data_IF_882561591988
#
_entry.id   IF_882561591988
#
_cell.length_a   1.000
_cell.length_b   1.000
_cell.length_c   1.000
_cell.angle_alpha   90.00
_cell.angle_beta   90.00
_cell.angle_gamma   90.00
#
_symmetry.space_group_name_H-M   'P 1'
#
loop_
_entity.id
_entity.type
_entity.pdbx_description
1 polymer ?
#
# COMPACT_ATOMS: atom_id res chain seq x y z
N UNK A 1 66.48 34.28 13.36
CA UNK A 1 66.31 34.07 11.65
C UNK A 1 65.32 33.33 11.01
N UNK A 2 64.99 33.52 10.38
CA UNK A 2 64.03 34.55 9.62
C UNK A 2 62.85 34.03 9.71
N UNK A 3 61.80 34.80 9.66
CA UNK A 3 60.52 35.30 8.78
C UNK A 3 59.81 34.28 8.06
N UNK A 4 58.63 34.15 8.57
CA UNK A 4 57.77 33.80 8.29
C UNK A 4 56.99 35.03 7.14
N UNK A 5 57.00 34.41 5.52
CA UNK A 5 55.91 35.68 4.93
C UNK A 5 54.70 34.76 5.51
N UNK A 6 54.18 35.85 5.29
CA UNK A 6 52.43 35.86 5.66
C UNK A 6 51.62 36.83 4.12
N UNK A 7 51.48 36.15 3.33
CA UNK A 7 50.52 36.96 2.86
C UNK A 7 49.51 36.67 2.85
N UNK A 8 48.95 37.84 2.82
CA UNK A 8 47.71 38.28 3.16
C UNK A 8 46.76 38.65 1.53
N UNK A 9 45.67 37.79 1.21
CA UNK A 9 44.78 37.50 0.41
C UNK A 9 44.16 39.22 0.04
N UNK A 10 44.02 39.95 -0.18
CA UNK A 10 43.54 41.21 -0.34
C UNK A 10 41.59 40.56 -1.13
N UNK A 11 40.59 40.90 -0.07
CA UNK A 11 39.51 40.91 -0.20
C UNK A 11 38.92 41.61 -1.01
N UNK A 12 39.00 41.69 -2.42
CA UNK A 12 38.03 42.44 -2.88
C UNK A 12 37.20 42.85 -2.91
N UNK A 13 36.10 43.24 -2.14
CA UNK A 13 34.35 43.70 -2.35
C UNK A 13 34.04 43.90 -3.87
N UNK A 14 33.66 42.52 -4.55
CA UNK A 14 33.13 43.45 -5.31
C UNK A 14 31.52 43.18 -5.66
N UNK A 15 31.02 44.41 -5.00
CA UNK A 15 29.39 44.00 -4.91
C UNK A 15 28.64 44.00 -6.33
N UNK A 16 28.40 42.77 -6.45
CA UNK A 16 27.38 42.40 -7.50
C UNK A 16 26.30 42.59 -6.79
N UNK A 17 25.92 43.37 -7.56
CA UNK A 17 23.74 43.56 -7.55
C UNK A 17 23.61 42.11 -8.12
N UNK A 18 23.42 41.64 -7.36
CA UNK A 18 22.75 40.23 -8.10
C UNK A 18 21.09 40.41 -8.21
N UNK A 19 20.80 40.77 -9.12
CA UNK A 19 19.28 41.23 -9.79
C UNK A 19 18.35 39.73 -9.98
N UNK A 20 17.77 39.40 -8.81
CA UNK A 20 16.88 38.42 -8.92
C UNK A 20 16.03 38.51 -9.84
N UNK A 21 16.51 37.83 -11.13
CA UNK A 21 15.44 37.64 -11.94
C UNK A 21 14.46 36.71 -11.68
N UNK A 22 13.51 37.06 -10.47
CA UNK A 22 11.89 36.44 -11.14
C UNK A 22 11.65 35.80 -12.33
N UNK A 23 11.87 34.86 -12.84
CA UNK A 23 11.32 34.41 -13.49
C UNK A 23 9.85 34.29 -12.58
N UNK A 24 9.08 35.12 -13.22
CA UNK A 24 7.54 34.39 -12.97
C UNK A 24 7.08 32.98 -14.09
N UNK A 25 7.73 31.95 -13.44
CA UNK A 25 6.98 31.40 -13.96
C UNK A 25 5.32 31.27 -14.28
N UNK A 26 5.10 31.63 -14.98
CA UNK A 26 3.27 31.64 -14.99
C UNK A 26 3.32 30.44 -15.91
N UNK A 27 2.87 29.24 -14.50
CA UNK A 27 2.34 28.20 -15.19
C UNK A 27 0.65 28.83 -15.54
N UNK A 28 0.84 28.42 -16.68
CA UNK A 28 -0.53 28.32 -17.20
C UNK A 28 -2.01 28.08 -16.45
N UNK A 29 -2.76 28.58 -16.30
CA UNK A 29 -3.58 28.21 -15.77
C UNK A 29 -4.65 27.19 -16.82
N UNK A 30 -4.54 27.44 -18.38
CA UNK A 30 -4.49 25.92 -19.00
C UNK A 30 -4.28 25.12 -18.87
N UNK A 31 -3.00 24.96 -18.22
CA UNK A 31 -3.05 23.10 -18.23
C UNK A 31 -3.53 22.48 -16.60
N UNK A 32 -3.73 23.68 -15.72
CA UNK A 32 -4.68 22.99 -14.40
C UNK A 32 -6.17 22.94 -15.00
N UNK A 33 -6.75 23.32 -15.87
CA UNK A 33 -8.03 22.93 -16.38
C UNK A 33 -8.11 21.43 -17.12
N UNK A 34 -7.17 21.24 -17.86
CA UNK A 34 -7.21 19.80 -18.59
C UNK A 34 -6.82 18.55 -17.55
N UNK A 35 -6.69 19.12 -16.49
CA UNK A 35 -6.21 18.16 -15.77
C UNK A 35 -7.15 17.40 -14.68
N UNK A 36 -8.22 18.51 -14.43
CA UNK A 36 -9.81 18.06 -13.68
C UNK A 36 -10.63 17.78 -14.78
N UNK A 37 -10.60 18.13 -15.97
CA UNK A 37 -11.32 17.47 -17.24
C UNK A 37 -11.27 15.79 -16.81
N UNK A 38 -9.68 15.29 -16.63
CA UNK A 38 -10.02 14.06 -16.83
C UNK A 38 -10.83 12.87 -15.91
N UNK A 39 -11.26 13.82 -14.68
CA UNK A 39 -12.02 12.98 -14.12
C UNK A 39 -13.49 13.74 -13.90
N UNK A 40 -13.68 14.85 -14.58
CA UNK A 40 -14.75 15.39 -14.46
C UNK A 40 -16.44 14.25 -14.48
N UNK A 41 -16.16 13.51 -15.48
CA UNK A 41 -17.37 12.92 -15.57
C UNK A 41 -16.95 11.14 -15.28
N UNK A 42 -18.14 10.32 -14.86
CA UNK A 42 -18.12 9.19 -14.66
C UNK A 42 -17.56 8.44 -15.65
N UNK A 43 -17.76 8.45 -16.98
CA UNK A 43 -16.98 8.08 -17.84
C UNK A 43 -15.34 8.22 -17.87
N UNK A 44 -14.80 9.19 -17.65
CA UNK A 44 -13.90 9.61 -17.99
C UNK A 44 -12.85 9.55 -16.57
N UNK A 45 -13.57 8.95 -15.52
CA UNK A 45 -13.02 8.20 -14.32
C UNK A 45 -13.00 6.55 -14.58
N UNK A 46 -14.00 6.41 -15.47
CA UNK A 46 -13.66 4.66 -15.57
C UNK A 46 -12.88 4.77 -17.14
N UNK A 47 -12.50 5.22 -17.72
CA UNK A 47 -11.68 5.15 -18.81
C UNK A 47 -10.08 6.02 -18.15
N UNK A 48 -10.20 6.83 -17.37
CA UNK A 48 -9.02 6.80 -16.54
C UNK A 48 -8.27 5.73 -15.17
N UNK A 49 -9.34 5.05 -15.13
CA UNK A 49 -9.11 3.74 -13.94
C UNK A 49 -9.02 2.77 -14.97
N UNK A 50 -9.49 2.94 -15.75
CA UNK A 50 -9.10 1.41 -17.22
C UNK A 50 -7.77 1.59 -17.51
N UNK A 51 -7.18 2.54 -17.81
CA UNK A 51 -5.55 2.93 -18.37
C UNK A 51 -4.71 2.67 -17.41
N UNK A 52 -5.35 3.30 -16.09
CA UNK A 52 -4.08 2.64 -15.14
C UNK A 52 -3.96 1.87 -14.52
N UNK A 53 -5.19 0.88 -14.79
CA UNK A 53 -5.13 -0.35 -14.19
C UNK A 53 -4.26 -1.53 -14.87
N UNK A 54 -4.53 -0.76 -16.67
CA UNK A 54 -3.66 -1.71 -17.82
C UNK A 54 -2.18 -1.30 -17.30
N UNK A 55 -2.03 -0.30 -17.12
CA UNK A 55 -0.14 -0.06 -16.68
C UNK A 55 -0.11 -0.90 -15.45
N UNK A 56 -1.06 -0.24 -14.14
CA UNK A 56 0.32 -1.10 -12.90
C UNK A 56 -0.06 -2.33 -12.45
N UNK A 57 -1.56 -3.11 -13.49
CA UNK A 57 -1.52 -4.15 -12.67
C UNK A 57 -0.89 -5.32 -14.38
N UNK A 58 -1.66 -4.76 -15.73
CA UNK A 58 -1.69 -5.84 -16.86
C UNK A 58 -0.02 -5.91 -17.31
N UNK A 59 0.82 -4.43 -17.59
CA UNK A 59 1.78 -4.26 -17.77
C UNK A 59 3.00 -4.56 -16.84
N UNK A 60 2.73 -4.22 -15.74
CA UNK A 60 3.88 -4.16 -14.76
C UNK A 60 3.82 -5.49 -14.20
N UNK A 61 2.39 -5.81 -13.37
CA UNK A 61 2.38 -7.03 -12.66
C UNK A 61 2.56 -6.24 -10.93
N UNK A 62 3.14 -8.20 -10.34
CA UNK A 62 3.68 -8.14 -9.03
C UNK A 62 4.56 -6.80 -8.93
N UNK A 63 4.33 -5.92 -8.10
CA UNK A 63 5.66 -4.82 -7.94
C UNK A 63 5.49 -4.60 -6.56
N UNK A 64 6.11 -5.56 -5.86
CA UNK A 64 6.83 -5.67 -4.79
C UNK A 64 8.08 -4.56 -4.10
N UNK A 65 8.23 -4.18 -3.34
CA UNK A 65 8.78 -3.14 -2.40
C UNK A 65 10.24 -3.36 -2.98
N UNK A 66 11.18 -2.25 -3.53
CA UNK A 66 12.80 -2.76 -3.61
C UNK A 66 12.77 -2.91 -5.14
N UNK A 67 11.82 -3.79 -5.89
CA UNK A 67 11.57 -4.72 -7.36
C UNK A 67 11.95 -2.87 -8.33
N UNK A 68 12.54 -3.72 -9.27
CA UNK A 68 12.23 -2.59 -10.71
C UNK A 68 10.95 -2.19 -11.37
N UNK A 69 9.89 -3.54 -10.77
CA UNK A 69 8.49 -3.53 -10.70
C UNK A 69 8.06 -1.97 -10.17
N UNK A 70 8.41 -2.29 -9.04
CA UNK A 70 7.77 -1.23 -8.36
C UNK A 70 8.21 0.27 -8.70
N UNK A 71 9.80 0.51 -9.09
CA UNK A 71 10.10 1.76 -9.55
C UNK A 71 9.40 2.21 -10.58
N UNK A 72 9.26 1.35 -11.87
CA UNK A 72 8.22 1.71 -12.60
C UNK A 72 6.95 2.33 -12.47
N UNK A 73 6.21 1.12 -11.70
CA UNK A 73 5.00 2.12 -11.17
C UNK A 73 4.86 3.33 -10.46
N UNK A 74 6.36 3.57 -9.46
CA UNK A 74 6.40 4.77 -8.80
C UNK A 74 6.51 6.35 -9.89
N UNK A 75 7.12 5.68 -11.03
CA UNK A 75 7.16 6.51 -11.77
C UNK A 75 6.13 7.31 -12.71
N UNK A 76 5.33 6.06 -12.55
CA UNK A 76 3.86 6.26 -13.55
C UNK A 76 3.09 7.16 -12.41
N UNK A 77 2.81 7.15 -11.35
CA UNK A 77 2.37 7.49 -10.27
C UNK A 77 2.57 9.02 -9.98
N UNK A 78 4.60 9.53 -10.27
CA UNK A 78 5.05 10.33 -10.03
C UNK A 78 4.40 11.18 -11.43
N UNK A 79 4.40 11.11 -12.81
CA UNK A 79 4.12 11.64 -13.48
C UNK A 79 2.59 11.77 -13.64
N UNK A 80 1.40 11.09 -13.09
CA UNK A 80 -0.04 11.10 -12.71
C UNK A 80 0.21 12.71 -12.06
N UNK A 81 0.41 12.49 -10.44
CA UNK A 81 0.51 13.52 -10.03
C UNK A 81 1.37 14.91 -10.45
N UNK A 82 2.19 14.81 -11.18
CA UNK A 82 2.77 15.89 -12.01
C UNK A 82 1.87 16.42 -13.00
N UNK A 83 0.74 16.05 -13.44
CA UNK A 83 -0.01 16.61 -14.17
C UNK A 83 -1.05 17.82 -13.84
N UNK A 84 -1.46 17.27 -12.58
CA UNK A 84 -2.43 18.12 -11.05
C UNK A 84 -1.62 18.83 -10.11
N UNK A 85 -0.62 18.57 -9.56
CA UNK A 85 0.10 18.87 -8.52
C UNK A 85 0.84 19.99 -8.43
N UNK A 86 1.24 20.96 -7.78
CA UNK A 86 2.46 22.09 -7.90
C UNK A 86 3.52 21.63 -7.42
N UNK A 87 3.66 20.77 -6.40
CA UNK A 87 4.35 20.16 -5.73
C UNK A 87 4.50 18.51 -5.71
N UNK A 88 5.35 17.84 -6.29
CA UNK A 88 5.83 16.01 -6.40
C UNK A 88 6.99 16.38 -6.48
N UNK A 89 7.25 14.81 -5.56
CA UNK A 89 8.81 14.18 -5.25
C UNK A 89 8.77 13.40 -5.05
N UNK A 90 9.89 12.09 -5.15
CA UNK A 90 10.05 11.14 -4.62
C UNK A 90 10.65 11.12 -3.25
N UNK A 91 10.19 10.96 -1.91
CA UNK A 91 10.60 10.13 -1.19
C UNK A 91 11.56 9.07 -0.63
N UNK A 92 13.06 8.80 -0.70
CA UNK A 92 13.62 7.85 -0.88
C UNK A 92 14.30 7.35 0.58
N UNK A 93 14.19 6.28 0.43
CA UNK A 93 14.71 5.57 2.07
C UNK A 93 15.61 4.09 1.06
N UNK A 94 15.85 3.90 2.40
CA UNK A 94 16.47 1.95 2.43
C UNK A 94 15.64 1.31 3.14
N UNK A 95 15.75 0.12 3.15
CA UNK A 95 15.05 -1.16 4.15
C UNK A 95 15.29 -2.85 3.81
N UNK A 96 15.45 -3.41 5.21
CA UNK A 96 15.48 -4.48 4.51
C UNK A 96 14.54 -5.27 3.65
N UNK A 97 14.85 -6.07 2.96
CA UNK A 97 13.68 -6.65 2.08
C UNK A 97 13.85 -8.12 2.42
N UNK A 98 12.89 -8.73 2.95
CA UNK A 98 12.84 -10.23 3.18
C UNK A 98 11.59 -11.06 2.00
N UNK A 99 11.59 -10.36 1.20
CA UNK A 99 10.37 -11.46 0.01
C UNK A 99 10.84 -12.76 -0.05
N UNK A 100 9.93 -13.60 -0.54
CA UNK A 100 10.42 -14.58 -1.27
C UNK A 100 10.59 -14.05 -2.83
N UNK A 101 11.32 -14.96 -3.54
CA UNK A 101 11.27 -14.52 -5.00
C UNK A 101 10.50 -15.70 -6.08
N UNK A 102 10.09 -16.64 -5.34
CA UNK A 102 8.98 -17.90 -6.18
C UNK A 102 8.18 -18.24 -5.42
N UNK A 103 7.17 -18.87 -6.43
CA UNK A 103 6.13 -19.33 -5.80
C UNK A 103 6.37 -20.86 -5.08
N UNK A 104 5.65 -21.43 -4.42
CA UNK A 104 5.91 -22.98 -4.17
C UNK A 104 4.42 -23.71 -4.25
N UNK A 105 4.23 -25.23 -4.67
CA UNK A 105 3.72 -26.36 -4.29
C UNK A 105 3.78 -27.03 -3.08
N UNK A 106 3.32 -27.39 -2.25
CA UNK A 106 3.10 -28.32 -1.05
C UNK A 106 3.13 -29.81 -2.41
N UNK A 107 4.21 -30.83 -1.97
CA UNK A 107 3.57 -32.17 -2.69
C UNK A 107 3.36 -32.85 -1.76
N UNK A 108 1.92 -33.83 -1.39
CA UNK A 108 1.65 -34.69 -0.42
C UNK A 108 0.89 -35.65 -0.68
N UNK A 109 1.90 -36.78 -1.07
CA UNK A 109 1.52 -38.01 -0.90
C UNK A 109 1.31 -37.96 -2.84
N UNK A 110 1.93 -37.20 -3.68
CA UNK A 110 2.00 -36.90 -4.70
C UNK A 110 1.13 -35.94 -5.47
N UNK A 111 0.25 -35.54 -4.64
CA UNK A 111 -0.77 -34.67 -5.22
C UNK A 111 -0.19 -33.06 -4.58
N UNK A 112 -0.24 -32.26 -5.75
CA UNK A 112 -0.24 -30.92 -5.85
C UNK A 112 -1.13 -30.17 -4.85
N UNK A 113 -0.52 -29.55 -4.01
CA UNK A 113 -1.55 -28.25 -2.84
C UNK A 113 -1.26 -26.76 -3.51
N UNK A 114 -2.01 -25.82 -3.65
CA UNK A 114 -1.20 -24.12 -3.86
C UNK A 114 -0.87 -24.49 -2.39
N UNK A 115 0.47 -23.83 -2.00
CA UNK A 115 1.23 -23.24 -1.23
C UNK A 115 1.77 -22.21 -1.17
N UNK A 116 1.54 -20.93 -0.47
CA UNK A 116 2.12 -19.72 -0.36
C UNK A 116 2.88 -19.27 0.26
N UNK A 117 3.69 -18.84 -0.19
CA UNK A 117 5.27 -18.23 1.08
C UNK A 117 5.04 -17.19 1.86
N UNK A 118 4.99 -17.12 3.06
CA UNK A 118 4.76 -16.19 3.97
C UNK A 118 5.32 -15.03 4.11
N UNK A 119 4.87 -13.92 4.40
CA UNK A 119 5.43 -11.97 4.50
C UNK A 119 6.69 -13.33 5.77
N UNK A 120 7.83 -12.47 5.41
CA UNK A 120 9.14 -12.43 6.08
C UNK A 120 9.21 -13.83 6.41
N UNK A 121 8.86 -15.15 5.64
CA UNK A 121 9.49 -16.29 5.79
C UNK A 121 10.71 -16.32 5.29
N UNK A 122 11.50 -17.56 5.36
CA UNK A 122 12.17 -17.88 4.86
C UNK A 122 12.34 -19.27 3.50
N UNK A 123 13.21 -18.89 2.86
CA UNK A 123 13.31 -19.80 1.88
C UNK A 123 13.66 -21.50 2.32
N UNK A 124 13.65 -22.40 1.20
CA UNK A 124 14.09 -23.72 1.58
C UNK A 124 15.01 -23.89 1.32
N UNK A 125 15.90 -25.31 1.69
CA UNK A 125 16.94 -25.35 0.77
C UNK A 125 16.60 -25.82 -1.09
N UNK A 126 17.91 -25.89 -1.49
CA UNK A 126 17.61 -25.38 -2.99
C UNK A 126 16.94 -27.24 -3.25
N UNK A 127 17.41 -27.80 -2.45
CA UNK A 127 16.35 -29.63 -2.36
C UNK A 127 14.95 -29.26 -2.28
N UNK A 128 14.40 -28.21 -1.58
CA UNK A 128 13.43 -27.97 -1.12
C UNK A 128 13.78 -28.91 0.21
N UNK A 129 12.29 -29.04 0.96
CA UNK A 129 11.93 -29.43 2.50
C UNK A 129 10.93 -31.01 2.03
N UNK A 130 11.62 -31.87 2.93
CA UNK A 130 11.28 -33.29 2.78
C UNK A 130 11.20 -33.91 4.09
N UNK A 131 9.62 -34.34 4.27
CA UNK A 131 9.45 -35.32 5.83
C UNK A 131 8.16 -35.60 5.80
N UNK A 132 7.59 -35.94 7.24
CA UNK A 132 6.20 -36.42 7.05
C UNK A 132 5.47 -35.07 7.34
N UNK A 133 3.86 -34.95 6.93
CA UNK A 133 3.12 -34.29 7.22
C UNK A 133 2.50 -34.11 8.29
N UNK A 134 2.30 -33.40 9.30
CA UNK A 134 1.78 -33.71 10.90
C UNK A 134 1.19 -32.31 11.24
N UNK A 135 0.30 -32.45 12.25
CA UNK A 135 -0.35 -31.60 12.57
C UNK A 135 0.22 -30.60 13.51
N UNK A 136 -0.19 -29.36 13.58
CA UNK A 136 1.27 -28.70 14.93
C UNK A 136 -0.10 -27.42 14.74
N UNK A 137 -0.30 -27.06 16.20
CA UNK A 137 -1.38 -26.53 16.34
C UNK A 137 -2.84 -26.08 15.61
N UNK A 138 -2.77 -24.78 15.30
CA UNK A 138 -3.72 -24.74 14.36
C UNK A 138 -3.61 -25.09 12.89
N UNK A 139 -2.40 -25.33 12.63
CA UNK A 139 -1.34 -25.42 11.56
C UNK A 139 -1.22 -27.07 10.84
N UNK A 140 -0.09 -27.15 10.27
CA UNK A 140 0.11 -28.26 9.92
C UNK A 140 1.74 -28.08 10.18
N UNK A 141 2.73 -28.82 9.69
CA UNK A 141 3.95 -28.64 9.54
C UNK A 141 4.77 -30.13 8.33
N UNK A 142 5.84 -30.13 8.10
CA UNK A 142 6.96 -30.96 7.27
C UNK A 142 7.37 -31.19 8.90
N UNK A 143 7.85 -32.43 9.24
CA UNK A 143 8.50 -32.67 10.13
C UNK A 143 9.46 -34.28 10.01
N UNK A 144 10.72 -34.04 10.58
CA UNK A 144 11.77 -35.49 10.61
C UNK A 144 11.13 -36.78 11.11
N UNK A 145 11.01 -37.81 10.12
CA UNK A 145 9.98 -38.68 11.06
C UNK A 145 10.90 -39.69 12.45
N UNK A 146 12.09 -39.44 12.43
CA UNK A 146 12.65 -39.91 13.52
C UNK A 146 12.19 -39.18 14.88
N UNK A 147 12.52 -37.76 14.96
CA UNK A 147 12.55 -37.21 15.91
C UNK A 147 11.19 -35.87 16.20
N UNK A 148 10.55 -35.65 14.85
CA UNK A 148 9.77 -34.98 15.00
C UNK A 148 10.32 -33.44 14.40
N UNK A 149 11.30 -33.05 14.39
CA UNK A 149 11.56 -32.05 14.29
C UNK A 149 10.98 -31.01 12.72
N UNK A 150 10.45 -29.99 12.96
CA UNK A 150 9.73 -28.90 12.14
C UNK A 150 10.84 -28.34 11.38
N UNK A 151 10.74 -28.94 9.81
CA UNK A 151 11.34 -28.48 8.99
C UNK A 151 10.66 -27.48 8.03
N UNK A 152 9.32 -27.48 7.74
CA UNK A 152 8.60 -26.07 7.34
C UNK A 152 7.35 -26.36 7.64
N UNK A 153 6.50 -24.82 8.30
CA UNK A 153 5.37 -24.55 8.83
C UNK A 153 4.25 -24.34 7.93
N UNK A 154 3.05 -24.34 7.96
CA UNK A 154 2.03 -24.17 7.43
C UNK A 154 0.94 -23.56 8.01
N UNK A 155 0.18 -22.82 8.01
CA UNK A 155 -0.53 -21.70 8.01
C UNK A 155 -1.88 -22.55 7.29
N UNK A 156 -2.99 -22.17 7.76
CA UNK A 156 -4.29 -22.15 7.07
C UNK A 156 -5.22 -21.03 6.97
N UNK A 157 -5.88 -20.34 5.82
CA UNK A 157 -6.04 -19.18 5.38
C UNK A 157 -7.25 -19.49 5.98
N UNK A 158 -7.99 -18.15 6.65
CA UNK A 158 -9.85 -18.55 6.58
C UNK A 158 -10.63 -18.51 5.62
N UNK A 159 -9.91 -17.65 4.51
CA UNK A 159 -10.14 -18.10 3.17
C UNK A 159 -10.15 -19.70 2.37
N UNK A 160 -11.16 -19.88 1.39
CA UNK A 160 -11.30 -20.91 1.14
C UNK A 160 -9.80 -21.22 0.31
N UNK A 161 -9.20 -20.24 -0.82
CA UNK A 161 -7.77 -21.18 -1.08
C UNK A 161 -6.68 -20.07 -0.41
N UNK A 162 -5.21 -20.51 -0.79
CA UNK A 162 -4.35 -20.22 -0.30
C UNK A 162 -3.90 -18.76 -0.73
N UNK A 163 -3.37 -17.84 0.20
CA UNK A 163 -2.85 -16.70 0.52
C UNK A 163 -1.41 -16.32 1.41
N UNK A 164 -0.46 -15.31 0.62
CA UNK A 164 0.13 -14.60 1.72
C UNK A 164 -0.38 -13.96 2.46
N UNK A 165 -0.08 -14.16 3.63
CA UNK A 165 0.29 -13.39 4.70
C UNK A 165 1.06 -13.22 6.02
N UNK A 166 1.18 -12.70 6.75
CA UNK A 166 2.16 -12.29 7.49
C UNK A 166 2.06 -13.76 8.36
N UNK A 167 3.78 -14.46 8.50
CA UNK A 167 4.34 -15.44 8.84
C UNK A 167 3.43 -15.51 10.27
N UNK A 168 3.46 -16.93 10.98
CA UNK A 168 3.26 -16.78 12.64
C UNK A 168 4.25 -16.49 13.14
N UNK A 169 4.27 -14.80 13.95
CA UNK A 169 4.59 -14.30 14.56
C UNK A 169 6.02 -15.33 15.79
N UNK A 170 5.23 -16.64 16.17
CA UNK A 170 5.50 -17.36 17.65
C UNK A 170 6.88 -18.67 17.10
N UNK A 171 7.12 -18.51 15.76
CA UNK A 171 8.00 -20.01 14.98
C UNK A 171 9.72 -19.52 15.29
N UNK A 172 10.19 -20.01 15.19
CA UNK A 172 11.52 -20.22 14.78
C UNK A 172 11.28 -19.03 13.60
N UNK A 173 12.42 -18.50 13.10
CA UNK A 173 12.46 -17.17 12.28
C UNK A 173 13.19 -17.85 10.92
N UNK A 174 13.94 -19.54 11.60
CA UNK A 174 15.15 -19.85 10.50
C UNK A 174 13.87 -20.84 9.65
N UNK A 175 12.72 -21.21 10.22
CA UNK A 175 11.50 -22.19 9.91
C UNK A 175 10.43 -21.55 8.17
N UNK A 176 10.81 -22.40 7.18
CA UNK A 176 10.66 -21.64 6.01
C UNK A 176 8.57 -21.54 6.45
N UNK A 177 7.69 -20.78 6.06
CA UNK A 177 6.34 -21.07 6.55
C UNK A 177 5.25 -20.19 5.16
N UNK A 178 4.19 -21.40 5.15
CA UNK A 178 3.29 -21.10 4.18
C UNK A 178 1.85 -20.82 4.24
N UNK A 179 0.98 -20.23 3.63
CA UNK A 179 -0.33 -20.21 3.64
C UNK A 179 -0.65 -21.51 2.89
N UNK A 180 -1.68 -22.25 3.48
CA UNK A 180 -2.26 -23.17 2.69
C UNK A 180 -3.93 -22.88 2.63
N UNK A 181 -4.90 -23.25 2.20
CA UNK A 181 -6.43 -23.00 1.57
C UNK A 181 -7.20 -23.67 2.33
N UNK A 182 -8.55 -23.33 3.32
CA UNK A 182 -9.38 -23.87 3.79
C UNK A 182 -10.12 -25.16 3.62
N UNK A 183 -9.83 -24.89 2.16
CA UNK A 183 -10.63 -25.85 0.98
C UNK A 183 -9.60 -27.56 1.35
N UNK A 184 -8.51 -26.92 1.52
CA UNK A 184 -7.25 -28.19 1.08
C UNK A 184 -7.22 -29.03 2.75
N UNK A 185 -8.01 -28.16 3.88
CA UNK A 185 -8.30 -28.93 5.03
C UNK A 185 -8.69 -30.45 5.29
N UNK A 186 -9.53 -30.96 4.26
CA UNK A 186 -9.92 -32.66 4.81
C UNK A 186 -8.48 -33.29 4.14
N UNK A 187 -8.05 -32.76 2.95
CA UNK A 187 -6.53 -33.84 2.40
C UNK A 187 -5.55 -33.65 3.80
N UNK A 188 -5.73 -32.19 4.42
CA UNK A 188 -4.01 -32.10 5.23
C UNK A 188 -4.23 -33.09 6.60
N UNK A 189 -5.71 -33.13 7.29
CA UNK A 189 -6.13 -34.06 7.63
C UNK A 189 -6.14 -35.89 7.83
N UNK A 190 -6.77 -35.67 6.94
CA UNK A 190 -6.33 -37.41 6.27
C UNK A 190 -4.36 -37.33 6.29
N UNK A 191 -4.03 -37.01 5.10
CA UNK A 191 -2.62 -37.06 4.55
C UNK A 191 -1.28 -36.82 6.54
N UNK A 192 -1.84 -35.63 7.56
CA UNK A 192 -1.47 -35.93 8.62
C UNK A 192 -1.57 -36.86 9.70
N UNK A 193 -3.04 -37.64 9.47
CA UNK A 193 -3.14 -38.48 10.14
C UNK A 193 -2.29 -40.14 9.54
N UNK A 194 -2.09 -39.93 8.84
CA UNK A 194 -1.62 -41.19 7.72
C UNK A 194 0.19 -41.13 7.79
N UNK A 195 0.70 -40.06 8.04
CA UNK A 195 1.74 -39.71 7.96
C UNK A 195 2.42 -39.49 6.29
N UNK A 196 1.93 -39.03 5.66
CA UNK A 196 2.31 -39.00 4.08
C UNK A 196 3.54 -38.13 3.82
N UNK A 197 4.40 -38.68 3.06
CA UNK A 197 5.42 -37.98 2.80
C UNK A 197 5.03 -36.21 1.86
N UNK A 198 6.05 -35.67 2.32
CA UNK A 198 5.43 -34.50 2.29
C UNK A 198 6.78 -33.39 1.84
N UNK A 199 6.87 -32.87 0.91
CA UNK A 199 7.68 -32.07 -0.17
C UNK A 199 6.98 -30.36 -0.38
N UNK A 200 8.09 -29.56 -0.15
CA UNK A 200 7.66 -28.08 -0.69
C UNK A 200 9.09 -27.26 -0.61
N UNK A 201 9.19 -26.76 -1.73
CA UNK A 201 10.07 -25.85 -2.34
C UNK A 201 9.63 -24.73 -2.40
N UNK A 202 10.94 -23.31 -2.09
CA UNK A 202 10.70 -21.69 -2.36
C UNK A 202 12.15 -21.80 -2.42
N UNK A 203 12.54 -20.37 -3.31
CA UNK A 203 13.45 -19.66 -3.24
C UNK A 203 13.04 -18.59 -2.28
N UNK A 204 14.09 -17.88 -1.65
CA UNK A 204 14.48 -16.59 -1.22
C UNK A 204 15.55 -16.17 -0.84
N UNK A 205 15.56 -14.57 -0.74
CA UNK A 205 17.02 -13.85 -1.15
C UNK A 205 16.78 -12.66 -0.60
N UNK A 206 17.32 -12.84 0.46
CA UNK A 206 17.18 -11.45 1.78
C UNK A 206 18.04 -10.34 0.72
N UNK A 207 17.54 -9.44 0.88
CA UNK A 207 18.42 -7.76 0.02
C UNK A 207 18.42 -6.84 1.15
N UNK A 208 19.69 -6.49 1.81
CA UNK A 208 19.62 -5.86 2.60
C UNK A 208 19.81 -4.21 1.61
N UNK A 209 19.19 -3.33 2.45
CA UNK A 209 19.16 -1.85 1.59
C UNK A 209 18.67 -1.72 0.69
N UNK A 210 17.68 -2.67 0.56
CA UNK A 210 16.57 -2.51 -0.36
C UNK A 210 16.28 -1.18 -0.92
N UNK A 211 15.85 -0.58 -2.09
CA UNK A 211 15.22 1.27 -2.39
C UNK A 211 13.96 1.23 -2.09
N UNK A 212 13.83 2.18 -1.01
CA UNK A 212 12.09 2.03 -1.03
C UNK A 212 11.77 3.93 -1.39
N UNK A 213 10.91 3.78 -2.52
CA UNK A 213 10.51 5.31 -2.82
C UNK A 213 8.81 5.12 -2.34
N UNK A 214 8.65 6.28 -1.61
CA UNK A 214 7.06 7.04 -1.51
C UNK A 214 7.11 8.02 -2.73
N UNK A 215 5.73 8.22 -3.22
CA UNK A 215 5.99 9.29 -4.39
C UNK A 215 4.72 10.32 -3.25
N UNK A 216 5.00 11.26 -3.29
CA UNK A 216 4.29 12.55 -2.62
C UNK A 216 3.93 13.75 -3.56
N UNK A 217 2.59 14.46 -3.31
CA UNK A 217 2.51 14.77 -3.75
C UNK A 217 1.76 16.04 -2.95
N UNK A 218 1.43 17.27 -3.58
CA UNK A 218 0.94 18.14 -2.44
C UNK A 218 0.10 19.28 -3.05
N UNK A 219 -0.95 20.15 -2.35
CA UNK A 219 -1.37 21.28 -2.63
C UNK A 219 -1.34 22.49 -1.73
N UNK A 220 -0.90 23.45 -1.50
CA UNK A 220 -0.79 23.95 -0.72
C UNK A 220 -2.05 25.01 -0.21
N UNK A 221 -2.39 24.67 0.70
CA UNK A 221 -3.58 25.63 1.74
C UNK A 221 -3.47 26.96 1.39
N UNK A 222 -4.25 27.88 2.70
CA UNK A 222 -4.40 28.96 3.36
C UNK A 222 -3.68 28.50 4.58
N UNK A 223 -3.36 27.56 5.33
CA UNK A 223 -2.96 27.15 6.45
C UNK A 223 -1.71 25.97 6.32
N UNK A 224 -1.14 25.89 7.79
CA UNK A 224 -0.43 24.74 7.53
C UNK A 224 -1.05 23.97 7.96
N UNK A 225 -2.18 23.65 8.55
CA UNK A 225 -3.07 22.19 8.46
C UNK A 225 -3.45 21.24 7.45
N UNK A 226 -3.27 19.90 7.35
CA UNK A 226 -3.05 18.91 6.40
C UNK A 226 -4.07 18.12 6.59
N UNK A 227 -4.62 18.04 5.48
CA UNK A 227 -5.18 16.96 4.80
C UNK A 227 -4.09 15.63 4.36
N UNK A 228 -4.09 14.46 5.35
CA UNK A 228 -3.16 13.50 4.38
C UNK A 228 -4.01 12.28 3.94
N UNK A 229 -3.64 12.13 2.46
CA UNK A 229 -4.22 10.94 1.91
C UNK A 229 -3.11 10.17 1.76
N UNK A 230 -3.51 8.88 1.99
CA UNK A 230 -2.70 7.75 1.64
C UNK A 230 -2.60 6.33 1.07
N UNK A 231 -2.06 5.85 0.20
CA UNK A 231 -2.31 4.37 -0.33
C UNK A 231 -1.61 4.05 -0.51
N UNK A 232 -1.12 2.63 -0.16
CA UNK A 232 0.07 2.14 -0.96
C UNK A 232 0.15 1.48 -2.38
N UNK A 233 1.12 1.73 -2.55
CA UNK A 233 1.49 1.05 -4.01
C UNK A 233 1.99 -0.43 -4.29
N UNK A 234 2.90 -0.79 -3.20
CA UNK A 234 3.50 -2.44 -3.42
C UNK A 234 2.23 -2.68 -3.64
N UNK A 235 3.16 -3.94 -3.63
CA UNK A 235 2.17 -5.32 -3.84
C UNK A 235 3.06 -6.64 -2.92
N UNK A 236 2.07 -7.52 -2.46
CA UNK A 236 2.57 -8.45 -1.67
C UNK A 236 3.31 -9.70 -2.87
N UNK A 237 4.19 -10.28 -2.43
CA UNK A 237 4.66 -11.76 -3.40
C UNK A 237 3.85 -12.26 -4.51
N UNK A 238 3.90 -11.91 -5.77
CA UNK A 238 3.80 -12.91 -6.89
C UNK A 238 2.29 -11.96 -6.86
N UNK A 239 1.35 -11.04 -6.48
CA UNK A 239 0.19 -10.33 -6.84
C UNK A 239 0.08 -9.22 -7.52
N UNK A 240 -0.47 -9.21 -8.04
CA UNK A 240 -0.69 -8.44 -9.41
C UNK A 240 -1.25 -6.97 -8.61
N UNK A 241 -2.19 -7.04 -7.70
CA UNK A 241 -2.85 -6.35 -6.59
C UNK A 241 -3.50 -5.09 -7.80
N UNK A 242 -4.26 -5.56 -7.78
CA UNK A 242 -5.54 -4.77 -8.67
C UNK A 242 -6.62 -4.13 -7.43
N UNK A 243 -7.03 -5.07 -6.89
CA UNK A 243 -7.85 -4.56 -5.60
C UNK A 243 -6.90 -4.19 -4.64
N UNK A 244 -5.55 -4.52 -4.03
CA UNK A 244 -5.09 -4.69 -3.03
C UNK A 244 -3.43 -3.70 -3.79
N UNK A 245 -3.02 -3.48 -4.26
CA UNK A 245 -4.19 -2.07 -3.68
C UNK A 245 -3.81 -0.82 -4.59
N UNK A 246 -3.53 -1.16 -6.28
CA UNK A 246 -3.79 -0.32 -7.29
C UNK A 246 -5.37 0.62 -7.50
N UNK A 247 -6.50 -0.12 -7.12
CA UNK A 247 -7.35 0.68 -7.82
C UNK A 247 -7.75 2.30 -6.39
N UNK A 248 -7.12 1.48 -5.02
CA UNK A 248 -7.14 2.92 -4.04
C UNK A 248 -6.35 4.17 -4.31
N UNK A 249 -4.75 3.15 -4.98
CA UNK A 249 -4.17 4.60 -5.37
C UNK A 249 -4.75 5.55 -6.78
N UNK A 250 -5.71 4.83 -7.48
CA UNK A 250 -6.17 4.78 -8.77
C UNK A 250 -6.93 6.34 -8.37
N UNK A 251 -8.05 5.86 -6.93
CA UNK A 251 -8.84 6.69 -6.41
C UNK A 251 -8.03 7.90 -5.71
N UNK A 252 -7.03 7.69 -5.12
CA UNK A 252 -6.06 9.26 -4.77
C UNK A 252 -5.58 9.83 -5.83
N UNK A 253 -4.93 9.35 -7.17
CA UNK A 253 -4.64 10.08 -8.28
C UNK A 253 -6.11 10.91 -8.88
N UNK A 254 -7.22 9.86 -8.74
CA UNK A 254 -8.62 11.14 -8.93
C UNK A 254 -8.80 12.07 -8.04
N UNK A 255 -8.46 12.11 -7.01
CA UNK A 255 -8.78 12.99 -6.12
C UNK A 255 -7.74 14.06 -6.50
N UNK A 256 -7.00 13.46 -6.69
CA UNK A 256 -5.65 14.67 -6.81
C UNK A 256 -6.11 15.31 -8.02
N UNK A 257 -6.58 14.72 -9.12
CA UNK A 257 -6.97 15.53 -10.12
C UNK A 257 -8.11 16.69 -9.72
N UNK A 258 -9.20 16.19 -9.23
CA UNK A 258 -9.98 16.59 -8.85
C UNK A 258 -9.93 17.98 -8.12
N UNK A 259 -8.74 17.92 -7.37
CA UNK A 259 -8.63 19.00 -6.79
C UNK A 259 -8.00 20.11 -7.03
N UNK A 260 -7.53 19.57 -8.09
CA UNK A 260 -6.47 20.81 -8.78
C UNK A 260 -6.95 21.85 -9.09
N UNK A 261 -6.18 23.19 -9.57
CA UNK A 261 -7.10 24.47 -9.37
C UNK A 261 -8.09 24.70 -8.20
N UNK A 262 -8.70 24.01 -7.40
CA UNK A 262 -9.31 24.86 -6.19
C UNK A 262 -8.54 25.20 -5.07
N UNK A 263 -8.72 26.14 -4.24
CA UNK A 263 -8.20 26.49 -3.38
C UNK A 263 -9.05 25.87 -1.90
N UNK A 264 -7.90 25.37 -0.92
CA UNK A 264 -8.36 24.38 0.51
C UNK A 264 -7.90 25.54 1.41
N UNK A 265 -8.58 25.60 2.27
CA UNK A 265 -7.91 26.05 4.07
C UNK A 265 -6.82 24.62 4.43
N UNK A 266 -6.79 24.07 4.01
CA UNK A 266 -6.08 22.49 4.54
C UNK A 266 -4.97 22.66 3.34
N UNK A 267 -3.51 22.11 3.50
CA UNK A 267 -2.56 21.78 2.78
C UNK A 267 -3.22 20.17 2.68
N UNK A 268 -3.16 19.93 1.06
CA UNK A 268 -4.02 18.69 0.74
C UNK A 268 -2.45 17.67 0.54
N UNK A 269 -1.89 16.51 0.89
CA UNK A 269 -0.78 15.79 0.82
C UNK A 269 -1.45 14.37 0.41
N UNK A 270 -0.78 13.99 -0.80
CA UNK A 270 -0.99 12.15 -1.28
C UNK A 270 -0.28 11.91 -1.34
N UNK A 271 0.41 10.60 -0.76
CA UNK A 271 1.16 9.69 -0.70
C UNK A 271 1.12 8.26 -1.48
N UNK A 272 1.57 8.08 -2.25
CA UNK A 272 1.63 6.68 -2.50
C UNK A 272 2.90 6.10 -1.92
N UNK A 273 2.60 5.28 -0.85
CA UNK A 273 3.17 4.48 0.04
C UNK A 273 4.48 3.40 -0.76
N UNK A 274 4.54 2.99 -0.47
CA UNK A 274 6.12 1.87 -0.30
C UNK A 274 6.09 0.77 0.64
N UNK A 275 6.18 -0.37 0.68
CA UNK A 275 6.80 -1.02 1.56
C UNK A 275 5.31 -1.09 3.00
N UNK A 276 4.28 -0.88 2.34
CA UNK A 276 2.56 -1.51 3.12
C UNK A 276 2.91 -2.52 3.80
N UNK A 277 3.20 -3.59 3.06
CA UNK A 277 3.02 -5.30 2.46
C UNK A 277 4.07 -5.66 3.62
N UNK A 278 5.34 -5.02 3.82
CA UNK A 278 6.59 -5.24 4.82
C UNK A 278 6.36 -4.43 6.15
N UNK A 279 5.40 -3.95 6.69
CA UNK A 279 5.17 -3.29 7.73
C UNK A 279 5.21 -1.58 7.87
N UNK A 280 4.86 -1.56 6.63
CA UNK A 280 4.05 0.31 7.15
C UNK A 280 5.34 0.76 6.38
N UNK A 281 6.74 0.70 6.34
CA UNK A 281 8.15 1.09 6.29
C UNK A 281 8.22 2.30 5.33
N UNK A 282 7.34 2.38 4.25
CA UNK A 282 7.18 3.84 3.71
C UNK A 282 6.31 5.00 4.44
N UNK A 283 5.75 4.76 5.14
CA UNK A 283 4.69 5.30 6.17
C UNK A 283 5.23 6.03 7.27
N UNK A 284 6.07 4.93 8.01
CA UNK A 284 7.37 4.96 8.80
C UNK A 284 8.20 6.17 8.49
N UNK A 285 9.14 5.81 7.67
CA UNK A 285 10.08 6.72 6.85
C UNK A 285 9.34 7.89 6.98
N UNK A 286 8.06 8.38 6.56
CA UNK A 286 7.66 10.24 5.97
C UNK A 286 7.39 10.50 7.45
N UNK A 287 6.66 9.48 8.01
CA UNK A 287 6.42 10.15 9.71
C UNK A 287 7.57 10.54 10.53
N UNK A 288 8.79 9.64 10.40
CA UNK A 288 9.60 9.83 10.91
C UNK A 288 10.60 11.17 10.39
N UNK A 289 10.69 11.52 8.94
CA UNK A 289 11.35 12.99 8.59
C UNK A 289 10.25 14.32 8.99
N UNK A 290 8.82 13.87 9.21
CA UNK A 290 7.31 14.90 9.96
C UNK A 290 7.93 14.69 11.43
N UNK A 291 8.51 14.09 12.05
CA UNK A 291 9.04 14.54 13.46
C UNK A 291 9.80 15.15 13.76
N UNK A 292 10.85 14.87 13.02
CA UNK A 292 12.44 15.49 12.68
C UNK A 292 12.32 17.37 12.74
N UNK A 293 11.30 17.25 11.71
CA UNK A 293 10.98 18.69 10.78
C UNK A 293 9.97 19.62 11.39
N UNK A 294 9.51 19.19 12.98
CA UNK A 294 8.46 19.05 13.76
C UNK A 294 7.30 19.82 13.38
N UNK A 295 6.66 19.22 12.37
CA UNK A 295 5.89 18.98 11.12
C UNK A 295 4.54 18.65 11.45
N UNK A 296 5.12 17.27 12.03
CA UNK A 296 3.77 15.98 12.24
C UNK A 296 2.57 16.58 12.95
N UNK A 297 2.67 17.78 14.14
CA UNK A 297 1.44 18.18 14.70
C UNK A 297 0.53 19.21 13.43
N UNK A 298 0.72 19.53 12.26
CA UNK A 298 0.01 19.70 11.53
C UNK A 298 -0.87 19.20 11.02
N UNK A 299 -0.48 17.75 10.53
CA UNK A 299 -1.60 17.12 10.21
C UNK A 299 -2.45 16.88 11.26
N UNK A 300 -3.86 17.59 10.51
CA UNK A 300 -5.25 17.17 11.20
C UNK A 300 -6.06 16.37 10.84
N UNK A 301 -5.95 15.51 9.74
CA UNK A 301 -6.81 14.63 9.21
C UNK A 301 -6.07 13.82 8.43
N UNK A 302 -5.98 12.11 8.45
CA UNK A 302 -5.06 10.96 7.85
C UNK A 302 -6.41 9.93 7.73
N UNK A 303 -6.22 10.12 6.25
CA UNK A 303 -7.49 9.21 5.43
C UNK A 303 -6.10 7.99 4.39
N UNK A 304 -6.42 6.74 5.17
CA UNK A 304 -5.60 5.80 4.68
C UNK A 304 -6.58 4.91 3.90
N UNK A 305 -6.71 4.72 2.55
CA UNK A 305 -6.98 3.92 1.37
C UNK A 305 -6.17 2.56 1.27
N UNK A 306 -6.93 1.93 1.69
CA UNK A 306 -6.77 0.56 1.37
C UNK A 306 -7.46 -0.90 1.12
N UNK A 307 -7.85 -1.20 -0.09
CA UNK A 307 -8.56 -2.40 -0.44
C UNK A 307 -10.15 -1.33 -0.45
N UNK A 308 -9.93 -0.43 -1.20
CA UNK A 308 -11.66 0.27 -1.58
C UNK A 308 -12.55 -0.20 -2.52
N UNK A 309 -12.03 -1.10 -2.99
CA UNK A 309 -12.62 -2.14 -4.33
C UNK A 309 -13.10 -3.44 -3.94
N UNK A 310 -13.42 -3.99 -2.66
CA UNK A 310 -13.82 -5.65 -2.61
C UNK A 310 -15.03 -5.37 -2.41
N UNK A 311 -16.02 -4.50 -2.39
CA UNK A 311 -17.28 -4.38 -2.56
C UNK A 311 -17.84 -3.35 -2.62
N UNK A 312 -18.74 -2.95 -2.77
CA UNK A 312 -20.12 -1.24 -2.85
C UNK A 312 -20.10 -0.85 -1.04
N UNK A 313 -19.56 -1.30 -0.31
CA UNK A 313 -19.49 -1.16 0.87
C UNK A 313 -18.63 -0.72 1.84
N UNK A 314 -18.22 0.50 1.72
CA UNK A 314 -16.93 1.43 2.37
C UNK A 314 -17.18 1.08 3.76
N UNK A 315 -15.95 0.08 4.45
CA UNK A 315 -16.02 0.13 5.98
C UNK A 315 -15.42 1.43 6.06
N UNK A 316 -15.77 1.99 7.12
CA UNK A 316 -14.90 2.99 8.04
C UNK A 316 -14.60 2.86 9.21
N UNK A 317 -13.12 2.44 9.29
CA UNK A 317 -12.78 2.56 10.54
C UNK A 317 -11.88 4.01 11.09
N UNK A 318 -12.88 4.58 11.76
CA UNK A 318 -12.32 5.89 12.86
C UNK A 318 -13.38 6.01 13.92
N UNK A 319 -12.73 6.27 15.25
CA UNK A 319 -13.53 6.58 16.40
C UNK A 319 -14.24 7.87 16.19
N UNK A 320 -13.64 9.15 15.30
CA UNK A 320 -14.46 10.21 15.05
C UNK A 320 -15.68 10.23 15.31
N UNK A 321 -16.51 10.93 15.64
CA UNK A 321 -18.09 10.45 15.39
C UNK A 321 -18.56 11.42 13.88
N UNK A 322 -17.79 13.09 14.01
CA UNK A 322 -18.01 13.76 12.64
C UNK A 322 -17.75 13.26 12.01
N UNK A 323 -16.37 12.23 11.92
CA UNK A 323 -15.66 11.51 10.32
C UNK A 323 -17.28 10.71 9.93
N UNK A 324 -18.11 9.46 10.86
CA UNK A 324 -19.11 8.39 10.63
C UNK A 324 -20.24 9.48 10.07
N UNK A 325 -20.55 10.88 10.68
CA UNK A 325 -21.89 11.55 10.43
C UNK A 325 -21.54 12.46 9.36
N UNK A 326 -20.39 12.69 8.89
CA UNK A 326 -20.20 13.17 7.44
C UNK A 326 -20.20 11.88 6.29
N UNK A 327 -20.11 10.87 6.38
CA UNK A 327 -19.71 9.93 5.75
C UNK A 327 -20.89 9.23 4.95
N UNK A 328 -21.50 9.05 6.15
CA UNK A 328 -23.61 8.90 6.56
C UNK A 328 -24.34 9.85 5.19
N UNK A 329 -24.01 10.95 5.54
CA UNK A 329 -25.08 12.31 4.92
C UNK A 329 -24.19 12.50 4.20
N UNK A 330 -23.30 12.07 3.57
CA UNK A 330 -22.47 12.29 1.77
C UNK A 330 -23.38 10.76 1.40
N UNK A 331 -23.74 9.81 1.89
CA UNK A 331 -24.26 8.41 0.94
C UNK A 331 -25.25 8.92 0.96
N UNK A 332 -25.96 9.33 2.07
CA UNK A 332 -27.51 9.64 1.58
C UNK A 332 -28.03 10.94 0.85
N UNK A 333 -27.20 12.10 0.48
CA UNK A 333 -27.19 13.19 -0.61
C UNK A 333 -26.52 12.57 -1.55
N UNK A 334 -25.92 11.74 -1.98
CA UNK A 334 -25.31 11.16 -3.17
C UNK A 334 -26.46 10.12 -3.62
N UNK A 335 -27.19 9.31 -2.81
CA UNK A 335 -28.44 8.48 -2.83
C UNK A 335 -27.14 7.32 -3.32
N UNK A 336 -26.49 7.08 -2.40
CA UNK A 336 -25.84 5.93 -2.85
C UNK A 336 -26.14 4.60 -2.05
N UNK A 337 -26.96 3.24 -2.53
CA UNK A 337 -27.75 2.17 -2.62
C UNK A 337 -26.72 1.78 -1.00
N UNK A 338 -25.96 1.40 -1.40
CA UNK A 338 -24.87 0.66 -0.60
C UNK A 338 -24.37 1.96 0.61
N UNK A 339 -24.91 0.68 1.97
CA UNK A 339 -24.62 1.79 2.86
C UNK A 339 -23.09 1.40 3.72
N UNK A 340 -22.56 2.35 4.20
CA UNK A 340 -21.38 2.42 4.99
C UNK A 340 -21.65 1.59 6.38
N UNK A 341 -20.21 1.03 6.36
CA UNK A 341 -20.06 -0.28 7.43
C UNK A 341 -18.89 0.44 8.38
N UNK A 342 -19.43 0.46 9.77
CA UNK A 342 -17.94 1.67 11.00
C UNK A 342 -18.03 0.60 11.65
N UNK A 343 -16.31 0.25 11.57
CA UNK A 343 -15.55 -0.14 12.42
C UNK A 343 -15.18 0.54 14.16
N UNK A 344 -14.42 -0.02 14.52
CA UNK A 344 -14.28 0.22 16.19
C UNK A 344 -13.28 0.96 16.18
N UNK A 345 -12.10 0.67 15.04
CA UNK A 345 -10.89 0.93 15.94
C UNK A 345 -10.63 2.35 15.56
N UNK A 346 -9.38 3.08 16.27
CA UNK A 346 -9.37 4.55 16.18
C UNK A 346 -8.89 5.38 14.65
N UNK A 347 -9.12 4.59 13.86
CA UNK A 347 -8.43 4.87 12.14
C UNK A 347 -6.91 4.30 12.24
N UNK A 348 -6.48 4.27 13.01
CA UNK A 348 -4.91 4.60 12.81
C UNK A 348 -4.13 2.82 13.06
N UNK A 349 -4.34 2.42 11.91
CA UNK A 349 -4.38 1.24 11.00
C UNK A 349 -3.30 1.35 9.84
N UNK A 350 -2.61 -0.08 9.97
CA UNK A 350 -1.75 -0.29 8.03
C UNK A 350 -0.53 1.29 8.15
N UNK A 351 -0.93 2.15 6.93
CA UNK A 351 -0.17 2.82 6.63
C UNK A 351 -0.39 4.36 7.27
N UNK A 352 -1.67 4.32 7.99
CA UNK A 352 -1.83 5.81 8.81
C UNK A 352 -1.27 5.62 10.41
N UNK A 353 -1.17 4.16 10.77
CA UNK A 353 -0.43 3.62 12.05
C UNK A 353 0.61 4.81 12.93
N UNK A 354 1.65 5.24 11.97
CA UNK A 354 2.83 6.25 11.98
C UNK A 354 2.40 7.42 12.74
N UNK A 355 1.93 7.97 12.14
CA UNK A 355 0.71 9.29 12.32
C UNK A 355 0.01 9.82 13.53
N UNK A 356 0.08 8.00 14.17
CA UNK A 356 -0.62 9.12 15.34
C UNK A 356 -0.54 9.28 16.60
N UNK A 357 1.23 9.90 16.79
CA UNK A 357 1.57 11.08 17.56
C UNK A 357 0.92 12.38 17.03
N UNK A 358 0.42 12.66 15.94
CA UNK A 358 0.22 14.16 15.45
C UNK A 358 -1.10 14.61 15.82
N UNK A 359 -1.59 13.61 16.70
CA UNK A 359 -3.61 13.79 17.14
C UNK A 359 -3.99 14.11 16.22
N UNK A 360 -4.59 13.54 15.20
CA UNK A 360 -4.92 14.00 13.78
C UNK A 360 -5.98 12.73 14.28
N UNK A 361 -7.43 13.57 13.63
CA UNK A 361 -8.66 12.42 13.54
C UNK A 361 -7.86 11.33 12.30
N UNK A 362 -8.03 9.81 12.54
CA UNK A 362 -7.73 9.36 11.48
C UNK A 362 -9.13 8.30 10.68
N UNK A 363 -8.89 7.99 9.86
CA UNK A 363 -9.95 7.47 9.06
C UNK A 363 -8.82 6.39 8.18
N UNK A 364 -9.31 5.16 8.53
CA UNK A 364 -8.66 4.07 7.25
C UNK A 364 -9.83 3.70 7.02
N UNK A 365 -9.81 3.21 5.12
CA UNK A 365 -11.45 3.45 4.61
C UNK A 365 -10.43 1.76 3.81
N UNK A 366 -11.56 0.80 3.85
CA UNK A 366 -11.48 -0.16 2.88
C UNK A 366 -13.13 -0.35 2.28
N UNK A 367 -12.92 -2.22 1.89
CA UNK A 367 -14.72 -2.19 1.24
C UNK A 367 -15.27 -3.67 1.87
N UNK A 368 -16.29 -4.20 1.86
CA UNK A 368 -16.92 -5.33 2.42
C UNK A 368 -18.38 -5.23 1.90
N UNK A 369 -18.87 -6.38 1.71
CA UNK A 369 -20.08 -6.65 1.65
C UNK A 369 -19.78 -7.64 0.39
N UNK A 370 -19.33 -8.13 0.23
CA UNK A 370 -19.03 -9.79 -0.41
C UNK A 370 -18.70 -10.19 0.52
N UNK A 371 -19.78 -11.69 0.19
CA UNK A 371 -18.88 -12.91 1.13
C UNK A 371 -17.44 -13.62 0.93
N UNK A 372 -16.98 -14.91 1.00
CA UNK A 372 -15.44 -15.12 1.01
C UNK A 372 -15.80 -15.39 0.09
N UNK A 373 -16.64 -15.58 -1.08
CA UNK A 373 -16.56 -15.63 -2.47
C UNK A 373 -15.78 -14.20 -3.35
N UNK A 374 -15.95 -13.39 -2.88
CA UNK A 374 -15.54 -11.97 -3.58
C UNK A 374 -14.28 -11.31 -2.71
N UNK A 375 -13.80 -12.02 -1.76
CA UNK A 375 -12.36 -11.95 -1.21
C UNK A 375 -11.51 -12.82 -2.06
N UNK A 376 -11.82 -13.40 -3.04
CA UNK A 376 -10.74 -14.98 -3.31
C UNK A 376 -9.13 -14.82 -3.72
N UNK A 377 -9.60 -12.93 -4.16
CA UNK A 377 -8.24 -12.45 -4.80
C UNK A 377 -7.94 -11.98 -4.27
N UNK A 378 -7.38 -11.58 -2.19
CA UNK A 378 -6.70 -11.37 -1.51
C UNK A 378 -5.48 -11.40 -1.60
N UNK A 379 -4.38 -10.83 -2.05
CA UNK A 379 -3.47 -11.68 -1.71
C UNK A 379 -2.92 -12.78 -2.68
N UNK A 380 -3.63 -12.85 -3.53
CA UNK A 380 -3.16 -13.90 -4.85
C UNK A 380 -3.15 -13.33 -5.60
N UNK A 381 -2.36 -14.11 -7.26
CA UNK A 381 -2.12 -14.01 -8.20
C UNK A 381 -3.37 -13.71 -9.23
N UNK A 382 -4.28 -13.55 -8.74
CA UNK A 382 -5.66 -13.46 -9.36
C UNK A 382 -6.41 -12.28 -9.12
N UNK A 383 -5.56 -11.27 -8.32
CA UNK A 383 -5.87 -10.16 -7.86
C UNK A 383 -5.30 -9.01 -9.78
N UNK A 384 -6.30 -9.41 -10.55
CA UNK A 384 -5.77 -8.97 -12.09
C UNK A 384 -6.81 -7.65 -12.09
N UNK A 385 -6.75 -7.11 -13.16
CA UNK A 385 -7.40 -5.63 -13.75
C UNK A 385 -8.97 -5.64 -13.93
N UNK A 386 -9.08 -7.07 -14.31
CA UNK A 386 -10.52 -7.71 -14.59
C UNK A 386 -11.31 -7.75 -13.45
N UNK A 387 -10.71 -7.91 -12.05
CA UNK A 387 -11.09 -7.93 -11.10
C UNK A 387 -11.93 -6.68 -9.89
N UNK A 388 -11.28 -5.76 -10.56
CA UNK A 388 -11.89 -4.42 -9.96
C UNK A 388 -13.21 -4.24 -10.69
N UNK A 389 -14.04 -3.98 -9.65
CA UNK A 389 -15.65 -3.12 -9.83
C UNK A 389 -15.40 -1.34 -10.07
N UNK A 390 -15.49 -1.39 -10.80
CA UNK A 390 -15.47 -0.36 -11.38
C UNK A 390 -16.48 0.73 -11.05
N UNK A 391 -17.90 0.19 -10.41
CA UNK A 391 -18.98 0.53 -9.92
C UNK A 391 -18.08 1.26 -7.77
N UNK A 392 -17.46 0.61 -7.63
CA UNK A 392 -16.75 0.54 -6.30
C UNK A 392 -15.74 1.58 -6.19
N UNK A 393 -15.02 1.52 -7.27
CA UNK A 393 -14.12 2.74 -7.75
C UNK A 393 -14.74 4.24 -7.84
N UNK A 394 -15.82 4.19 -8.56
CA UNK A 394 -16.37 5.18 -8.76
C UNK A 394 -17.46 5.77 -7.21
N UNK A 395 -18.01 5.02 -6.47
CA UNK A 395 -18.50 5.15 -5.55
C UNK A 395 -17.61 5.96 -4.06
N UNK A 396 -16.02 5.43 -4.33
CA UNK A 396 -14.97 5.77 -3.33
C UNK A 396 -14.92 6.68 -3.57
N UNK A 397 -14.13 7.49 -5.09
CA UNK A 397 -14.00 8.86 -5.59
C UNK A 397 -15.36 9.63 -5.01
N UNK A 398 -16.45 9.16 -5.07
CA UNK A 398 -17.73 10.63 -5.19
C UNK A 398 -17.64 10.78 -3.43
N UNK A 399 -17.56 9.46 -2.97
CA UNK A 399 -17.44 10.04 -1.34
C UNK A 399 -15.94 10.67 -0.81
N UNK A 400 -15.49 10.36 -1.41
CA UNK A 400 -13.99 11.27 -0.68
C UNK A 400 -13.62 12.56 -1.36
N UNK A 401 -14.04 12.19 -2.31
CA UNK A 401 -13.82 14.16 -3.10
C UNK A 401 -15.20 15.00 -2.14
N UNK A 402 -16.29 14.04 -1.85
CA UNK A 402 -17.22 15.13 -0.87
C UNK A 402 -16.50 15.39 0.37
N UNK A 403 -16.31 14.14 0.88
CA UNK A 403 -15.73 14.18 2.17
C UNK A 403 -14.02 15.15 2.47
N UNK A 404 -13.45 15.17 2.29
CA UNK A 404 -12.46 16.19 1.63
C UNK A 404 -13.09 17.15 1.22
N UNK A 405 -14.04 17.98 0.33
CA UNK A 405 -14.64 19.11 0.26
C UNK A 405 -15.54 19.49 1.88
N UNK A 406 -15.70 19.00 2.35
CA UNK A 406 -16.09 19.17 3.89
C UNK A 406 -15.27 19.22 4.85
N UNK A 407 -14.70 17.82 5.22
CA UNK A 407 -13.49 18.80 6.33
C UNK A 407 -12.52 19.88 6.10
N UNK A 408 -12.10 20.48 4.71
CA UNK A 408 -11.59 21.23 4.62
C UNK A 408 -11.94 22.61 5.16
N UNK A 409 -13.51 22.39 5.06
CA UNK A 409 -14.39 23.61 5.71
C UNK A 409 -14.67 23.87 6.96
N UNK A 410 -13.98 23.00 7.85
CA UNK A 410 -14.22 22.79 9.25
C UNK A 410 -12.49 23.21 10.01
#
# INVERSE_FOLDING_TARGET
MNTKNMQRAQFIKMTGILAFLMISNKWSFAESSLSSDLVASAQQRQEYTLSLLKQLVTDIGPRSSGSKAYAKAAKIVLKEMQRSLPIVNFDKYEFDDWGPISSSDLILGGQHIEAIPQKRGFGTPVEGVYGILTKEGSGYAITEEQNGKILAYFSVSQYGRAIAGSGNGNLDKSIPVFGLGKQDIPLLERSAKSKLPAWVKSEYKPVHKAPGINVIGRIPGKSKNEILIIAHLDTIFNTPGANDNAASVIVMLMLAHAASGREYNHTLTFIASDSEEYVFEGAYHYAEGRIADNTMKDIRYVLNFDSLTYGPNLWINSKDQLVKDVIRDIHKELNIESAPIYGENDGFVMDSLPFKPSGAIALHANSRGYDEKTLPVYHRPDDTADKVPLDCVEISFQVFDEFIKRVDRL
#
